data_IF_786890061184
#
_entry.id   IF_786890061184
#
_cell.length_a   1.000
_cell.length_b   1.000
_cell.length_c   1.000
_cell.angle_alpha   90.00
_cell.angle_beta   90.00
_cell.angle_gamma   90.00
#
_symmetry.space_group_name_H-M   'P 1'
#
loop_
_entity.id
_entity.type
_entity.pdbx_description
1 polymer ?
#
# COMPACT_ATOMS: atom_id res chain seq x y z
N UNK A 1 31.22 59.60 28.81
CA UNK A 1 31.18 57.96 28.27
C UNK A 1 31.04 57.14 28.43
N UNK A 2 29.78 56.57 28.29
CA UNK A 2 29.09 55.26 28.53
C UNK A 2 28.57 54.75 27.77
N UNK A 3 28.29 53.87 27.09
CA UNK A 3 27.17 52.79 26.33
C UNK A 3 28.09 51.62 26.57
N UNK A 4 28.10 50.98 27.51
CA UNK A 4 28.22 49.40 26.63
C UNK A 4 26.85 48.49 26.97
N UNK A 5 26.83 48.15 25.52
CA UNK A 5 25.36 47.47 25.23
C UNK A 5 26.08 45.46 24.87
N UNK A 6 25.65 45.11 25.37
CA UNK A 6 25.75 43.05 25.10
C UNK A 6 25.31 43.18 23.68
N UNK A 7 26.37 42.58 23.21
CA UNK A 7 26.29 41.46 22.07
C UNK A 7 26.42 39.97 22.44
N UNK A 8 25.93 39.41 23.00
CA UNK A 8 25.41 37.93 23.24
C UNK A 8 23.68 37.54 24.12
N UNK A 9 23.00 37.94 23.27
CA UNK A 9 21.92 36.57 22.75
C UNK A 9 21.76 35.78 22.01
N UNK A 10 22.33 36.00 20.57
CA UNK A 10 21.66 35.87 19.00
C UNK A 10 21.83 34.25 18.60
N UNK A 11 23.65 33.74 19.02
CA UNK A 11 24.36 32.51 18.68
C UNK A 11 23.96 31.61 19.43
N UNK A 12 23.46 31.50 20.94
CA UNK A 12 23.41 30.31 21.23
C UNK A 12 22.26 29.94 20.99
N UNK A 13 21.34 30.64 21.06
CA UNK A 13 19.82 30.35 20.72
C UNK A 13 19.62 29.36 19.14
N UNK A 14 20.77 29.83 17.83
CA UNK A 14 21.27 28.84 17.00
C UNK A 14 21.49 27.83 17.43
N UNK A 15 22.30 27.61 17.90
CA UNK A 15 23.33 25.74 18.27
C UNK A 15 22.09 25.47 19.44
N UNK A 16 21.08 26.05 20.13
CA UNK A 16 20.24 25.13 20.66
C UNK A 16 19.37 24.95 19.98
N UNK A 17 18.68 25.71 18.63
CA UNK A 17 17.67 24.78 17.71
C UNK A 17 18.21 23.79 17.23
N UNK A 18 19.55 23.76 16.77
CA UNK A 18 19.85 23.12 15.66
C UNK A 18 20.46 21.49 16.40
N UNK A 19 21.26 21.68 17.22
CA UNK A 19 21.16 20.71 18.13
C UNK A 19 20.01 20.10 18.64
N UNK A 20 18.52 20.73 18.64
CA UNK A 20 17.27 19.77 19.20
C UNK A 20 17.03 19.43 17.84
N UNK A 21 17.00 20.05 16.66
CA UNK A 21 16.35 19.44 15.59
C UNK A 21 17.20 18.70 15.01
N UNK A 22 18.98 18.41 15.51
CA UNK A 22 19.56 17.23 14.90
C UNK A 22 19.13 15.80 15.96
N UNK A 23 19.26 16.09 17.42
CA UNK A 23 18.90 15.35 18.05
C UNK A 23 17.24 14.87 17.89
N UNK A 24 16.67 15.44 17.47
CA UNK A 24 14.55 14.67 17.00
C UNK A 24 14.97 14.08 15.89
N UNK A 25 16.07 14.78 14.91
CA UNK A 25 16.36 13.77 13.82
C UNK A 25 16.70 12.10 14.29
N UNK A 26 17.84 12.28 14.85
CA UNK A 26 18.35 10.93 15.31
C UNK A 26 17.22 9.84 15.82
N UNK A 27 16.45 10.32 16.72
CA UNK A 27 15.57 9.64 17.12
C UNK A 27 14.40 9.05 16.29
N UNK A 28 14.01 10.31 15.73
CA UNK A 28 12.91 9.90 14.57
C UNK A 28 14.00 9.05 13.75
N UNK A 29 15.05 8.83 13.23
CA UNK A 29 15.37 8.03 12.21
C UNK A 29 15.69 6.56 12.92
N UNK A 30 15.75 6.81 13.90
CA UNK A 30 16.33 5.33 14.59
C UNK A 30 15.21 4.48 14.75
N UNK A 31 14.00 5.27 15.32
CA UNK A 31 12.40 4.74 15.16
C UNK A 31 11.86 4.67 13.78
N UNK A 32 12.29 4.88 13.21
CA UNK A 32 11.97 5.23 11.67
C UNK A 32 12.96 3.70 10.87
N UNK A 33 14.25 3.37 10.79
CA UNK A 33 14.61 2.38 11.05
C UNK A 33 14.18 1.14 11.60
N UNK A 34 13.30 1.32 13.01
CA UNK A 34 13.18 0.24 13.87
C UNK A 34 11.82 -0.11 13.21
N UNK A 35 11.24 0.59 12.73
CA UNK A 35 9.41 0.21 12.21
C UNK A 35 9.87 -0.47 10.95
N UNK A 36 11.01 0.08 9.95
CA UNK A 36 10.93 -0.89 8.60
C UNK A 36 11.38 -1.69 9.08
N UNK A 37 12.55 -2.20 9.98
CA UNK A 37 12.93 -3.78 10.09
C UNK A 37 11.91 -4.67 10.76
N UNK A 38 11.21 -4.27 11.44
CA UNK A 38 10.47 -5.10 12.38
C UNK A 38 8.74 -5.93 11.95
N UNK A 39 8.86 -5.09 10.21
CA UNK A 39 7.87 -5.83 9.75
C UNK A 39 6.04 -5.60 10.13
N UNK A 40 6.16 -3.98 10.68
CA UNK A 40 4.87 -3.36 11.32
C UNK A 40 3.72 -4.02 10.07
N UNK A 41 3.58 -4.04 9.10
CA UNK A 41 2.72 -4.71 7.94
C UNK A 41 2.86 -6.55 7.53
N UNK A 42 1.83 -6.57 8.17
CA UNK A 42 1.86 -8.03 7.72
C UNK A 42 2.15 -8.74 6.22
N UNK A 43 3.29 -9.52 5.87
CA UNK A 43 3.07 -9.66 4.40
C UNK A 43 2.33 -10.17 4.04
N UNK A 44 1.79 -10.10 2.64
CA UNK A 44 1.07 -11.32 1.78
C UNK A 44 1.13 -11.52 0.16
N UNK A 45 1.59 -12.72 -0.07
CA UNK A 45 2.27 -13.21 -1.19
C UNK A 45 0.98 -13.95 -1.98
N UNK A 46 0.68 -13.67 -2.87
CA UNK A 46 -0.61 -14.42 -3.76
C UNK A 46 0.47 -15.15 -4.90
N UNK A 47 0.28 -16.07 -5.42
CA UNK A 47 1.20 -16.76 -6.51
C UNK A 47 0.17 -17.51 -7.81
N UNK A 48 1.11 -17.45 -9.05
CA UNK A 48 0.51 -18.42 -10.09
C UNK A 48 2.16 -19.39 -10.72
N UNK A 49 2.32 -20.45 -9.80
CA UNK A 49 3.46 -20.92 -10.44
C UNK A 49 4.10 -21.17 -11.52
N UNK A 50 2.96 -22.04 -12.33
CA UNK A 50 3.03 -21.72 -13.71
C UNK A 50 3.41 -21.34 -14.49
N UNK A 51 3.23 -20.12 -14.16
CA UNK A 51 4.16 -18.86 -14.64
C UNK A 51 5.24 -17.61 -14.02
N UNK A 52 5.27 -18.27 -13.12
CA UNK A 52 6.67 -17.93 -11.82
C UNK A 52 6.13 -16.53 -11.60
N UNK A 53 4.85 -16.15 -11.91
CA UNK A 53 4.54 -14.60 -11.11
C UNK A 53 3.82 -15.18 -9.58
N UNK A 54 4.39 -14.09 -8.80
CA UNK A 54 4.25 -13.89 -7.45
C UNK A 54 3.43 -12.25 -7.74
N UNK A 55 2.58 -11.82 -6.64
CA UNK A 55 2.00 -10.25 -6.13
C UNK A 55 1.87 -10.20 -4.74
N UNK A 56 2.52 -9.36 -3.93
CA UNK A 56 2.45 -8.68 -2.34
C UNK A 56 1.25 -7.69 -2.74
N UNK A 57 -0.01 -7.93 -1.57
CA UNK A 57 -1.28 -7.27 -1.32
C UNK A 57 -0.97 -6.19 -1.10
N UNK A 58 -0.63 -5.12 -1.55
CA UNK A 58 -1.16 -3.98 -0.94
C UNK A 58 -2.25 -3.26 -1.07
N UNK A 59 -2.97 -3.06 -0.05
CA UNK A 59 -4.33 -2.42 -0.14
C UNK A 59 -4.64 -1.30 -0.44
N UNK A 60 -5.99 -0.96 -1.22
CA UNK A 60 -6.72 -0.59 -1.94
C UNK A 60 -5.53 0.65 -2.99
N UNK A 61 -4.77 -0.92 -3.62
CA UNK A 61 -3.62 -0.47 -5.00
C UNK A 61 -4.15 -1.52 -5.73
N UNK A 62 -5.39 -1.50 -6.47
CA UNK A 62 -5.70 -2.91 -7.01
C UNK A 62 -5.14 -4.28 -6.45
N UNK A 63 -5.39 -4.83 -5.54
CA UNK A 63 -4.95 -5.93 -4.98
C UNK A 63 -5.90 -6.69 -5.22
N UNK A 64 -6.96 -6.36 -5.15
CA UNK A 64 -8.68 -7.47 -4.77
C UNK A 64 -8.01 -8.07 -6.10
N UNK A 65 -8.05 -7.42 -7.47
CA UNK A 65 -7.90 -7.81 -8.91
C UNK A 65 -6.91 -8.47 -9.13
N UNK A 66 -5.93 -7.96 -8.64
CA UNK A 66 -4.13 -8.89 -8.85
C UNK A 66 -4.05 -9.85 -8.43
N UNK A 67 -4.98 -9.95 -7.21
CA UNK A 67 -5.19 -11.68 -6.48
C UNK A 67 -6.32 -12.62 -7.17
N UNK A 68 -7.41 -11.82 -7.53
CA UNK A 68 -7.94 -12.63 -8.67
C UNK A 68 -7.59 -13.29 -9.70
N UNK A 69 -6.57 -12.36 -10.80
CA UNK A 69 -6.02 -12.49 -12.09
C UNK A 69 -5.15 -14.13 -11.09
N UNK A 70 -3.96 -13.96 -9.83
CA UNK A 70 -3.47 -14.51 -9.88
C UNK A 70 -3.63 -16.19 -9.63
N UNK A 71 -5.29 -15.95 -8.75
CA UNK A 71 -6.19 -17.27 -8.74
C UNK A 71 -6.50 -17.81 -9.62
N UNK A 72 -6.92 -17.15 -10.91
CA UNK A 72 -7.52 -17.23 -12.25
C UNK A 72 -6.52 -18.07 -13.07
N UNK A 73 -5.03 -17.54 -12.77
CA UNK A 73 -3.72 -18.44 -13.73
C UNK A 73 -3.56 -19.76 -12.86
N UNK A 74 -3.63 -19.55 -11.59
CA UNK A 74 -3.23 -20.49 -10.70
C UNK A 74 -4.17 -22.14 -10.77
N UNK A 75 -5.83 -21.69 -10.65
CA UNK A 75 -6.37 -22.66 -10.79
C UNK A 75 -7.40 -22.38 -11.69
N UNK A 76 -7.26 -22.24 -12.97
CA UNK A 76 -8.52 -21.73 -14.36
C UNK A 76 -9.65 -22.56 -14.33
N UNK A 77 -9.52 -23.95 -14.39
CA UNK A 77 -10.82 -24.83 -14.31
C UNK A 77 -11.73 -24.40 -13.12
N UNK A 78 -11.29 -23.86 -11.71
CA UNK A 78 -12.14 -23.91 -10.34
C UNK A 78 -12.49 -22.77 -9.93
N UNK A 79 -11.81 -21.89 -10.67
CA UNK A 79 -11.94 -20.20 -10.71
C UNK A 79 -13.22 -19.63 -11.99
N UNK A 80 -12.87 -20.41 -12.80
CA UNK A 80 -14.38 -20.08 -13.88
C UNK A 80 -15.65 -21.19 -13.77
N UNK A 81 -15.37 -21.69 -12.69
CA UNK A 81 -16.37 -22.54 -12.46
C UNK A 81 -17.20 -21.83 -11.25
N UNK A 82 -16.63 -20.94 -10.12
CA UNK A 82 -17.07 -20.02 -9.17
C UNK A 82 -17.22 -19.01 -9.68
N UNK A 83 -16.46 -18.39 -10.82
CA UNK A 83 -17.07 -16.84 -10.75
C UNK A 83 -17.03 -16.75 -12.68
N UNK A 84 -17.83 -15.70 -12.60
CA UNK A 84 -17.81 -15.56 -14.59
C UNK A 84 -16.82 -14.59 -14.80
N UNK A 85 -16.46 -13.36 -13.76
CA UNK A 85 -15.60 -12.60 -13.98
C UNK A 85 -14.78 -12.27 -12.96
N UNK A 86 -13.19 -11.75 -13.30
CA UNK A 86 -12.43 -11.58 -12.36
C UNK A 86 -13.28 -10.72 -11.46
N UNK A 87 -13.85 -9.90 -11.84
CA UNK A 87 -13.95 -8.74 -10.78
C UNK A 87 -14.99 -9.27 -9.44
N UNK A 88 -15.53 -10.73 -10.43
CA UNK A 88 -16.21 -11.15 -8.91
C UNK A 88 -15.82 -11.70 -7.40
N UNK A 89 -14.38 -12.06 -7.41
CA UNK A 89 -13.69 -12.61 -6.71
C UNK A 89 -13.76 -11.88 -5.47
N UNK A 90 -13.53 -13.02 -4.57
CA UNK A 90 -13.94 -12.62 -3.02
C UNK A 90 -13.27 -13.31 -2.20
N UNK A 91 -11.53 -12.64 -1.22
CA UNK A 91 -11.35 -13.29 -0.27
C UNK A 91 -11.97 -14.17 0.64
N UNK A 92 -13.10 -14.45 0.64
CA UNK A 92 -13.74 -15.97 0.72
C UNK A 92 -13.60 -17.01 0.03
N UNK A 93 -13.31 -16.70 -1.21
CA UNK A 93 -12.53 -18.07 -1.98
C UNK A 93 -11.48 -19.17 -1.42
N UNK A 94 -12.11 -19.72 -0.45
CA UNK A 94 -10.52 -20.56 0.50
C UNK A 94 -9.98 -21.44 -0.56
N UNK A 95 -10.57 -21.80 -1.48
CA UNK A 95 -9.91 -22.67 -2.60
C UNK A 95 -8.47 -21.86 -3.39
N UNK A 96 -8.41 -20.27 -3.44
CA UNK A 96 -7.21 -19.80 -3.66
C UNK A 96 -6.46 -19.13 -2.37
N UNK A 97 -7.37 -18.94 -1.84
CA UNK A 97 -6.99 -17.84 0.01
C UNK A 97 -5.87 -18.90 0.54
N UNK A 98 -6.67 -19.75 0.87
CA UNK A 98 -6.36 -20.85 2.33
C UNK A 98 -5.38 -21.88 1.61
N UNK A 99 -5.42 -21.73 0.17
CA UNK A 99 -4.26 -23.14 -0.68
C UNK A 99 -2.89 -23.16 0.05
N UNK A 100 -2.54 -24.24 0.61
CA UNK A 100 -1.49 -24.26 1.05
C UNK A 100 -0.28 -24.15 0.15
N UNK A 101 0.80 -23.02 0.24
CA UNK A 101 1.49 -22.49 -0.50
C UNK A 101 1.50 -20.92 -1.65
N UNK A 102 -0.16 -20.98 -0.99
CA UNK A 102 -0.50 -19.65 -2.24
C UNK A 102 -0.56 -18.48 -0.97
N UNK A 103 -0.70 -18.71 0.14
CA UNK A 103 -0.57 -17.54 1.39
C UNK A 103 0.82 -17.22 2.20
N UNK A 104 1.85 -17.06 1.25
CA UNK A 104 3.09 -16.54 2.23
C UNK A 104 2.98 -15.64 2.94
N UNK A 105 3.63 -15.51 4.12
CA UNK A 105 3.58 -14.69 5.54
C UNK A 105 5.14 -13.82 4.83
N UNK A 106 6.09 -14.22 3.67
CA UNK A 106 7.30 -13.19 3.88
C UNK A 106 7.69 -13.65 2.57
N UNK A 107 8.43 -12.84 1.52
CA UNK A 107 9.58 -12.98 0.31
C UNK A 107 10.51 -14.10 1.06
N UNK A 108 10.91 -14.28 1.73
CA UNK A 108 11.53 -15.40 1.91
C UNK A 108 11.17 -17.11 2.00
N UNK A 109 10.01 -16.98 2.59
CA UNK A 109 8.67 -18.42 1.89
C UNK A 109 8.59 -18.32 0.67
N UNK A 110 8.66 -17.21 0.06
CA UNK A 110 8.09 -17.24 -1.33
C UNK A 110 9.78 -18.17 -2.01
N UNK A 111 10.96 -17.66 -1.84
CA UNK A 111 12.13 -18.09 -2.47
C UNK A 111 12.11 -19.64 -1.91
N UNK A 112 11.86 -19.96 -0.87
CA UNK A 112 11.65 -21.00 0.07
C UNK A 112 10.74 -22.17 -0.77
N UNK A 113 9.94 -21.70 -0.92
CA UNK A 113 8.77 -22.74 -1.45
C UNK A 113 8.57 -22.57 -3.12
N UNK A 114 9.22 -21.24 -3.59
CA UNK A 114 8.79 -21.83 -5.17
C UNK A 114 10.20 -21.71 -5.49
N UNK A 115 11.28 -21.02 -5.24
CA UNK A 115 12.38 -20.88 -5.72
C UNK A 115 12.90 -22.26 -4.86
N UNK A 116 12.30 -23.22 -4.38
CA UNK A 116 13.27 -24.24 -4.01
C UNK A 116 14.69 -24.11 -3.28
N UNK A 117 14.17 -23.25 -2.34
CA UNK A 117 15.57 -22.58 -1.45
C UNK A 117 16.83 -21.35 -2.84
N UNK A 118 16.57 -21.73 -4.35
CA UNK A 118 17.46 -21.09 -4.96
C UNK A 118 17.00 -19.57 -5.36
N UNK A 119 18.02 -18.80 -4.44
CA UNK A 119 17.34 -17.32 -4.40
C UNK A 119 17.83 -17.10 -5.81
N UNK A 120 18.92 -17.10 -5.99
CA UNK A 120 19.41 -16.43 -7.52
C UNK A 120 18.65 -16.97 -8.36
N UNK A 121 17.83 -18.48 -8.91
CA UNK A 121 17.45 -18.90 -9.96
C UNK A 121 16.25 -17.97 -9.55
N UNK A 122 15.38 -17.96 -8.76
CA UNK A 122 13.99 -17.36 -8.52
C UNK A 122 14.36 -16.08 -8.91
N UNK A 123 15.09 -15.01 -8.49
CA UNK A 123 14.96 -13.72 -9.06
C UNK A 123 15.26 -13.67 -10.12
N UNK A 124 16.22 -14.34 -10.89
CA UNK A 124 16.24 -13.92 -12.59
C UNK A 124 14.83 -14.84 -13.20
N UNK A 125 14.14 -15.72 -12.76
CA UNK A 125 12.67 -16.32 -13.18
C UNK A 125 11.71 -16.31 -12.89
N UNK A 126 11.69 -15.08 -11.63
CA UNK A 126 10.24 -14.83 -11.14
C UNK A 126 9.85 -13.77 -11.42
N UNK A 127 8.43 -12.82 -11.34
CA UNK A 127 8.29 -11.72 -11.44
C UNK A 127 7.35 -11.46 -9.99
N UNK A 128 7.84 -10.78 -9.38
CA UNK A 128 7.23 -10.40 -7.92
C UNK A 128 6.56 -8.89 -7.98
N UNK A 129 5.05 -8.92 -8.47
CA UNK A 129 4.32 -7.25 -8.64
C UNK A 129 4.13 -7.07 -7.42
N UNK A 130 4.13 -5.56 -7.34
CA UNK A 130 4.08 -4.65 -5.97
C UNK A 130 2.94 -3.32 -6.60
N UNK A 131 1.78 -3.47 -6.64
CA UNK A 131 1.18 -2.53 -6.99
C UNK A 131 1.01 -1.33 -6.21
N UNK A 132 1.23 -0.19 -6.72
CA UNK A 132 1.35 0.95 -6.04
C UNK A 132 0.45 1.90 -6.36
N UNK A 133 -0.48 3.24 -5.29
CA UNK A 133 -1.04 4.08 -6.08
C UNK A 133 -0.58 5.31 -5.40
N UNK A 134 -1.38 6.52 -6.08
CA UNK A 134 -0.74 7.94 -5.33
C UNK A 134 -1.20 7.84 -3.43
N UNK A 135 -0.56 8.58 -2.72
CA UNK A 135 -1.20 7.90 -1.42
C UNK A 135 -2.07 8.47 -0.96
N UNK A 136 -2.61 9.62 -1.60
CA UNK A 136 -3.60 10.22 -0.83
C UNK A 136 -5.58 9.69 -1.64
N UNK A 137 -4.68 9.47 -2.78
CA UNK A 137 -5.74 8.91 -3.47
C UNK A 137 -6.33 7.06 -3.04
N UNK A 138 -5.07 6.43 -2.44
CA UNK A 138 -5.42 5.50 -1.61
C UNK A 138 -6.04 5.43 -0.35
N UNK A 139 -5.92 6.93 0.65
CA UNK A 139 -6.32 7.12 2.03
C UNK A 139 -7.88 7.39 1.22
N UNK A 140 -8.21 7.75 0.43
CA UNK A 140 -9.65 7.98 0.14
C UNK A 140 -10.09 7.26 0.13
N UNK A 141 -9.79 6.35 -1.35
CA UNK A 141 -10.51 4.79 -1.21
C UNK A 141 -10.73 4.14 -0.18
N UNK A 142 -9.93 3.88 0.95
CA UNK A 142 -9.57 3.51 2.19
C UNK A 142 -10.95 3.79 2.94
N UNK A 143 -10.95 5.08 3.15
CA UNK A 143 -11.32 6.09 4.10
C UNK A 143 -12.63 5.72 3.71
N UNK A 144 -13.30 6.19 2.64
CA UNK A 144 -14.48 6.01 2.12
C UNK A 144 -14.99 4.67 2.37
N UNK A 145 -14.25 3.40 1.49
CA UNK A 145 -14.83 2.14 1.57
C UNK A 145 -15.40 1.73 2.97
N UNK A 146 -14.04 1.94 3.78
CA UNK A 146 -14.36 1.21 4.74
C UNK A 146 -14.88 1.75 6.22
N UNK A 147 -14.82 3.25 6.58
CA UNK A 147 -14.99 4.03 7.30
C UNK A 147 -16.20 5.02 6.62
N UNK A 148 -16.45 5.59 5.89
CA UNK A 148 -17.87 6.14 5.31
C UNK A 148 -19.20 5.23 5.56
N UNK A 149 -18.93 4.15 4.58
CA UNK A 149 -19.88 3.45 4.02
C UNK A 149 -20.29 2.42 5.65
N UNK A 150 -19.50 2.00 6.36
CA UNK A 150 -19.34 0.96 7.60
C UNK A 150 -19.84 -0.23 7.30
N UNK A 151 -19.10 -0.45 5.90
CA UNK A 151 -19.03 -1.84 5.51
C UNK A 151 -18.16 -3.13 5.84
N UNK A 152 -17.71 -2.46 7.39
CA UNK A 152 -16.90 -3.55 7.96
C UNK A 152 -16.81 -3.91 9.14
N UNK A 153 -16.79 -5.48 9.31
CA UNK A 153 -16.52 -5.91 10.99
C UNK A 153 -15.53 -4.96 11.77
N UNK A 154 -15.37 -4.96 13.00
CA UNK A 154 -14.32 -4.11 13.99
C UNK A 154 -14.59 -2.57 13.40
N UNK A 155 -15.40 -2.33 12.72
CA UNK A 155 -15.96 -0.65 12.48
C UNK A 155 -14.92 0.17 13.14
N UNK A 156 -15.63 0.08 14.58
CA UNK A 156 -14.44 1.30 15.63
C UNK A 156 -13.11 0.79 15.80
N UNK A 157 -12.56 -0.11 15.46
CA UNK A 157 -11.11 -0.34 15.29
C UNK A 157 -10.57 -0.21 14.18
N UNK A 158 -11.43 -0.62 13.06
CA UNK A 158 -11.18 -0.22 11.26
C UNK A 158 -10.94 1.23 11.15
N UNK A 159 -11.81 2.27 11.62
CA UNK A 159 -11.78 3.69 11.92
C UNK A 159 -11.33 4.44 13.22
N UNK A 160 -10.31 3.59 13.73
CA UNK A 160 -9.41 3.96 14.90
C UNK A 160 -10.60 5.24 15.64
N UNK A 161 -11.92 4.55 16.08
CA UNK A 161 -12.79 4.99 16.52
C UNK A 161 -13.32 6.10 16.41
N UNK A 162 -13.01 6.61 15.48
CA UNK A 162 -13.36 8.11 14.98
C UNK A 162 -14.44 8.28 13.26
N UNK A 163 -15.18 6.89 13.40
CA UNK A 163 -16.51 6.91 12.68
C UNK A 163 -15.74 7.53 11.02
N UNK A 164 -17.08 8.29 10.42
CA UNK A 164 -16.90 9.13 9.27
C UNK A 164 -16.01 10.41 9.55
N UNK A 165 -15.60 10.34 10.44
CA UNK A 165 -14.69 11.63 10.91
C UNK A 165 -13.27 11.43 10.15
N UNK A 166 -13.03 12.52 9.13
CA UNK A 166 -11.91 11.83 8.58
C UNK A 166 -10.84 13.14 9.31
N UNK A 167 -10.91 13.94 9.71
CA UNK A 167 -10.17 14.69 10.48
C UNK A 167 -9.82 14.22 11.64
N UNK A 168 -10.54 13.68 12.67
CA UNK A 168 -10.00 12.78 13.81
C UNK A 168 -9.08 11.65 13.32
N UNK A 169 -9.54 10.85 12.12
CA UNK A 169 -8.24 9.23 11.43
C UNK A 169 -7.75 9.91 11.10
N UNK A 170 -7.51 11.09 10.54
CA UNK A 170 -5.99 11.20 9.93
C UNK A 170 -5.17 11.97 11.14
N UNK A 171 -5.66 12.59 12.28
CA UNK A 171 -5.44 13.41 13.61
C UNK A 171 -4.83 12.04 14.53
N UNK A 172 -5.28 11.05 14.11
CA UNK A 172 -5.14 9.83 15.23
C UNK A 172 -4.05 8.80 14.70
N UNK A 173 -4.60 8.80 13.44
CA UNK A 173 -3.07 7.64 12.44
C UNK A 173 -1.83 8.68 12.36
N UNK A 174 -1.57 10.13 12.47
CA UNK A 174 -0.96 10.78 12.77
C UNK A 174 0.04 10.66 13.76
N UNK A 175 -0.63 10.60 14.97
CA UNK A 175 -0.07 10.78 16.21
C UNK A 175 0.51 8.90 16.66
N UNK A 176 -0.13 8.05 15.80
CA UNK A 176 0.12 6.34 15.86
C UNK A 176 1.49 6.10 15.32
N UNK A 177 1.57 7.01 14.68
CA UNK A 177 3.04 6.93 13.31
C UNK A 177 3.86 7.85 14.09
N UNK A 178 3.88 8.97 14.79
CA UNK A 178 4.80 10.07 14.92
C UNK A 178 5.27 9.67 16.91
N UNK A 179 4.47 9.20 17.34
CA UNK A 179 4.40 8.59 18.94
C UNK A 179 5.56 7.64 19.07
N UNK A 180 6.21 7.22 18.14
CA UNK A 180 7.31 5.87 17.96
C UNK A 180 6.50 4.85 17.46
N UNK A 181 7.63 3.52 17.53
CA UNK A 181 7.53 2.21 17.28
C UNK A 181 6.47 1.62 18.08
N UNK A 182 6.04 1.17 19.34
CA UNK A 182 5.87 0.67 19.94
C UNK A 182 3.66 0.66 19.43
N UNK A 183 3.40 2.24 19.36
CA UNK A 183 1.89 2.40 18.86
C UNK A 183 1.76 2.17 17.53
N UNK A 184 2.93 2.19 16.70
CA UNK A 184 2.84 2.03 15.50
C UNK A 184 2.39 0.33 14.79
N UNK A 185 3.21 -0.54 15.97
CA UNK A 185 3.18 -1.99 16.13
C UNK A 185 2.19 -2.33 16.12
N UNK A 186 1.44 -2.04 17.57
CA UNK A 186 0.25 -2.26 18.51
C UNK A 186 -1.21 -1.90 17.27
N UNK A 187 -0.95 -1.51 16.16
CA UNK A 187 -2.31 -1.34 15.38
C UNK A 187 -3.00 -1.75 14.72
N UNK A 188 -3.91 -2.14 14.84
CA UNK A 188 -5.14 -3.10 14.18
C UNK A 188 -4.52 -3.28 13.06
N UNK A 189 -4.42 -5.16 12.93
CA UNK A 189 -3.79 -4.91 11.61
C UNK A 189 -4.63 -4.88 10.28
N UNK A 190 -6.11 -4.94 10.41
CA UNK A 190 -6.54 -4.19 8.85
C UNK A 190 -6.45 -2.94 8.68
N UNK A 191 -6.20 -2.04 9.94
CA UNK A 191 -6.21 -0.59 9.52
C UNK A 191 -4.44 -0.79 9.06
N UNK A 192 -3.59 -1.15 9.86
CA UNK A 192 -2.22 -1.37 8.91
C UNK A 192 -2.01 -1.70 7.81
N UNK A 193 -2.95 -2.47 7.21
CA UNK A 193 -2.85 -2.89 5.98
C UNK A 193 -3.23 -1.85 5.11
N UNK A 194 -4.37 -1.08 5.49
CA UNK A 194 -5.33 -0.05 4.33
C UNK A 194 -4.46 1.21 4.54
N UNK A 195 -4.45 1.68 5.66
CA UNK A 195 -3.78 2.99 6.10
C UNK A 195 -2.53 3.32 6.69
N UNK A 196 -1.20 2.66 6.71
CA UNK A 196 0.15 2.42 6.55
C UNK A 196 0.23 2.78 5.48
N UNK A 197 1.62 3.54 5.44
CA UNK A 197 2.81 3.98 3.78
C UNK A 197 2.60 2.32 2.91
N UNK A 198 2.76 2.57 2.47
CA UNK A 198 3.03 1.31 1.13
C UNK A 198 4.28 1.38 1.17
N UNK A 199 5.40 1.70 1.76
CA UNK A 199 6.52 2.08 1.58
C UNK A 199 6.93 0.46 2.86
N UNK A 200 5.64 0.59 4.56
CA UNK A 200 5.83 0.07 5.30
C UNK A 200 5.33 -1.61 4.70
N UNK A 201 4.90 -1.70 3.94
CA UNK A 201 4.00 -3.12 3.23
C UNK A 201 4.95 -4.39 2.41
N UNK A 202 4.79 -5.55 2.65
CA UNK A 202 5.80 -6.17 1.94
C UNK A 202 7.17 -6.29 2.01
N UNK A 203 7.53 -5.59 3.19
CA UNK A 203 8.75 -5.48 3.50
C UNK A 203 9.56 -4.86 3.21
N UNK A 204 9.18 -4.19 2.12
CA UNK A 204 9.77 -3.14 0.87
C UNK A 204 10.79 -3.02 0.49
N UNK A 205 11.18 -2.19 1.45
CA UNK A 205 12.41 -1.55 1.96
C UNK A 205 14.21 -2.99 2.03
N UNK A 206 13.34 -3.74 2.63
CA UNK A 206 14.33 -4.79 2.25
C UNK A 206 14.36 -6.09 1.19
N UNK A 207 13.28 -5.54 -0.16
CA UNK A 207 13.16 -6.04 -1.06
C UNK A 207 12.87 -5.42 -2.27
N UNK A 208 13.31 -3.98 -1.59
CA UNK A 208 13.41 -2.91 -3.26
C UNK A 208 13.53 -3.54 -4.51
N UNK A 209 14.46 -3.55 -4.53
CA UNK A 209 15.16 -4.52 -5.88
C UNK A 209 14.68 -5.34 -6.41
N UNK A 210 13.31 -5.97 -5.57
CA UNK A 210 13.13 -7.37 -6.28
C UNK A 210 11.80 -8.02 -6.69
N UNK A 211 11.28 -6.48 -6.33
CA UNK A 211 9.53 -6.17 -7.48
C UNK A 211 10.14 -5.14 -8.36
N UNK A 212 9.02 -5.79 -9.32
CA UNK A 212 8.36 -5.03 -10.23
C UNK A 212 7.30 -4.10 -9.69
N UNK A 213 7.47 -3.67 -10.00
CA UNK A 213 6.55 -1.81 -9.12
C UNK A 213 5.59 -0.96 -10.30
N UNK A 214 4.27 -1.31 -9.88
CA UNK A 214 3.09 -0.96 -11.13
C UNK A 214 2.57 0.28 -10.81
N UNK A 215 2.30 1.48 -10.86
CA UNK A 215 1.73 2.79 -10.74
C UNK A 215 0.18 2.15 -11.15
N UNK A 216 -0.45 2.23 -10.24
CA UNK A 216 -1.84 2.31 -10.49
C UNK A 216 -2.33 3.35 -9.95
N UNK A 217 -3.04 4.66 -11.32
CA UNK A 217 -3.53 5.71 -11.62
C UNK A 217 -4.86 5.54 -12.15
N UNK A 218 -6.04 5.67 -11.33
CA UNK A 218 -7.39 5.87 -11.91
C UNK A 218 -7.18 6.96 -12.62
N UNK A 219 -7.01 8.08 -13.00
CA UNK A 219 -6.54 9.11 -14.00
C UNK A 219 -6.07 8.69 -15.28
N UNK A 220 -5.09 7.76 -15.24
CA UNK A 220 -4.83 7.19 -16.44
C UNK A 220 -4.16 5.37 -16.38
N UNK A 221 -5.46 4.58 -16.80
CA UNK A 221 -5.41 3.35 -16.48
C UNK A 221 -4.44 2.45 -17.67
N UNK A 222 -4.41 2.79 -19.28
CA UNK A 222 -3.88 2.52 -19.91
C UNK A 222 -2.34 2.00 -20.06
N UNK A 223 -1.69 3.16 -18.91
CA UNK A 223 -0.36 2.69 -18.89
C UNK A 223 -0.17 1.32 -17.86
N UNK A 224 -0.55 1.36 -17.13
CA UNK A 224 -0.96 0.15 -15.61
C UNK A 224 -1.65 -0.62 -16.57
N UNK A 225 -2.56 -1.18 -17.35
CA UNK A 225 -2.68 -2.30 -18.23
C UNK A 225 -2.24 -2.51 -18.98
N UNK A 226 -1.44 -1.42 -19.69
CA UNK A 226 -0.24 -2.25 -20.43
C UNK A 226 1.09 -2.93 -19.98
N UNK A 227 1.29 -2.12 -18.74
CA UNK A 227 2.35 -3.01 -18.11
C UNK A 227 2.15 -4.08 -17.39
N UNK A 228 0.74 -4.48 -17.06
CA UNK A 228 0.76 -5.37 -16.65
C UNK A 228 0.41 -6.66 -17.48
N UNK A 229 -0.14 -6.06 -18.83
CA UNK A 229 0.27 -7.13 -19.89
C UNK A 229 1.68 -7.52 -20.20
N UNK A 230 2.12 -6.74 -20.52
CA UNK A 230 3.64 -7.37 -20.83
C UNK A 230 4.24 -7.66 -20.03
N UNK A 231 4.62 -7.72 -18.76
CA UNK A 231 4.60 -9.20 -17.61
C UNK A 231 4.14 -10.06 -17.71
N UNK A 232 2.68 -10.05 -18.07
CA UNK A 232 1.81 -11.49 -18.26
C UNK A 232 2.98 -12.21 -19.53
N UNK A 233 3.00 -11.34 -20.33
CA UNK A 233 3.36 -12.21 -21.83
C UNK A 233 5.28 -12.07 -21.90
N UNK A 234 5.60 -11.46 -20.88
CA UNK A 234 7.35 -11.69 -20.48
C UNK A 234 6.79 -13.17 -19.87
N UNK A 235 6.30 -13.68 -18.71
CA UNK A 235 6.02 -14.93 -18.04
C UNK A 235 5.05 -16.20 -19.23
N UNK A 236 5.19 -16.00 -20.18
CA UNK A 236 4.75 -16.57 -21.33
C UNK A 236 3.61 -17.45 -20.59
N UNK A 237 2.56 -16.62 -20.10
CA UNK A 237 1.07 -16.61 -20.31
C UNK A 237 0.58 -16.93 -21.49
N UNK A 238 -0.26 -17.46 -21.86
CA UNK A 238 -0.88 -17.82 -23.11
C UNK A 238 -2.00 -16.59 -23.79
N UNK A 239 -1.41 -16.53 -25.35
CA UNK A 239 -2.39 -14.99 -25.22
C UNK A 239 -3.59 -14.97 -25.32
N UNK A 240 -4.87 -15.89 -25.30
CA UNK A 240 -5.97 -16.06 -24.90
C UNK A 240 -6.12 -15.71 -23.45
N UNK A 241 -5.91 -16.13 -22.72
CA UNK A 241 -5.64 -15.58 -20.92
C UNK A 241 -4.96 -14.17 -20.63
N UNK A 242 -4.35 -13.71 -21.11
CA UNK A 242 -3.51 -12.42 -21.50
C UNK A 242 -5.07 -11.22 -22.09
N UNK A 243 -5.45 -11.37 -23.13
CA UNK A 243 -6.49 -11.08 -24.06
C UNK A 243 -7.68 -11.03 -22.78
N UNK A 244 -8.04 -12.28 -22.09
CA UNK A 244 -8.89 -11.97 -21.63
C UNK A 244 -9.04 -11.14 -20.04
N UNK A 245 -7.82 -11.21 -19.49
CA UNK A 245 -7.43 -10.64 -18.15
C UNK A 245 -7.67 -9.02 -18.54
N UNK A 246 -6.74 -9.06 -20.09
CA UNK A 246 -6.64 -7.42 -20.16
C UNK A 246 -8.16 -6.84 -20.45
N UNK A 247 -9.58 -7.73 -20.87
CA UNK A 247 -10.57 -7.28 -21.54
C UNK A 247 -11.31 -7.24 -19.83
N UNK A 248 -11.34 -7.98 -18.94
CA UNK A 248 -11.66 -8.35 -17.41
C UNK A 248 -11.30 -7.42 -16.81
N UNK A 249 -10.00 -6.48 -16.71
CA UNK A 249 -9.86 -5.38 -15.99
C UNK A 249 -10.29 -4.28 -16.47
N UNK A 250 -10.67 -3.85 -17.46
CA UNK A 250 -10.49 -2.47 -18.68
C UNK A 250 -12.28 -2.36 -18.32
N UNK A 251 -12.88 -3.62 -18.68
CA UNK A 251 -14.60 -3.51 -18.51
C UNK A 251 -14.93 -3.68 -17.32
N UNK A 252 -14.83 -4.49 -16.34
CA UNK A 252 -15.11 -5.07 -14.95
C UNK A 252 -14.52 -4.15 -13.71
N UNK A 253 -15.42 -3.24 -13.11
CA UNK A 253 -14.51 -3.19 -11.32
C UNK A 253 -15.17 -3.98 -10.25
N UNK A 254 -13.91 -4.11 -9.49
CA UNK A 254 -14.27 -5.30 -7.97
C UNK A 254 -15.44 -4.32 -7.09
N UNK A 255 -16.19 -5.48 -6.73
CA UNK A 255 -17.59 -4.47 -5.89
C UNK A 255 -17.36 -3.45 -5.06
N UNK A 256 -16.09 -3.56 -4.66
CA UNK A 256 -15.38 -2.63 -3.37
C UNK A 256 -14.82 -1.48 -3.52
N UNK A 257 -14.78 -1.26 -5.04
CA UNK A 257 -14.39 -0.17 -5.93
C UNK A 257 -15.21 1.51 -5.24
N UNK A 258 -14.22 2.60 -5.44
CA UNK A 258 -14.73 3.58 -4.85
C UNK A 258 -14.70 4.86 -6.10
N UNK A 259 -13.80 4.28 -6.69
CA UNK A 259 -13.64 4.75 -8.35
C UNK A 259 -14.72 5.73 -8.47
N UNK A 260 -15.23 6.59 -9.38
CA UNK A 260 -15.81 7.32 -9.90
C UNK A 260 -17.62 7.25 -9.32
N UNK A 261 -17.68 6.41 -7.49
CA UNK A 261 -19.05 6.84 -6.92
C UNK A 261 -19.30 7.88 -6.61
N UNK A 262 -21.00 8.70 -6.69
CA UNK A 262 -21.11 10.19 -6.41
C UNK A 262 -20.64 10.42 -4.88
N UNK A 263 -20.62 9.13 -4.12
CA UNK A 263 -20.27 9.44 -2.54
C UNK A 263 -18.84 9.47 -2.52
N UNK A 264 -18.12 9.14 -3.05
CA UNK A 264 -16.39 9.65 -3.14
C UNK A 264 -15.94 10.82 -3.61
N UNK A 265 -16.66 11.51 -5.03
CA UNK A 265 -16.83 12.99 -5.39
C UNK A 265 -17.10 13.20 -4.51
N UNK A 266 -18.03 13.44 -3.94
CA UNK A 266 -18.78 14.70 -2.75
C UNK A 266 -17.87 14.56 -1.47
N UNK A 267 -16.91 13.27 -1.47
CA UNK A 267 -15.93 13.39 -0.11
C UNK A 267 -14.77 13.99 -0.64
N UNK A 268 -14.19 13.97 -1.94
CA UNK A 268 -13.26 14.12 -2.66
C UNK A 268 -13.26 16.20 -2.20
N UNK A 269 -14.33 16.66 -2.82
CA UNK A 269 -14.95 17.99 -2.52
C UNK A 269 -14.21 18.58 -1.39
N UNK A 270 -15.39 17.88 -0.14
CA UNK A 270 -14.86 18.28 1.05
C UNK A 270 -13.60 18.64 1.59
N UNK A 271 -12.84 17.14 1.40
CA UNK A 271 -11.39 16.99 1.73
C UNK A 271 -10.33 17.42 1.42
N UNK A 272 -10.60 18.08 0.06
CA UNK A 272 -9.28 18.92 -0.18
C UNK A 272 -9.32 20.07 0.08
N UNK A 273 -10.30 20.81 0.36
CA UNK A 273 -10.60 21.87 1.20
C UNK A 273 -9.47 22.22 2.65
N UNK A 274 -9.34 20.45 3.20
CA UNK A 274 -8.66 20.90 4.29
C UNK A 274 -7.43 20.64 4.43
N UNK A 275 -6.99 22.16 4.24
CA UNK A 275 -5.15 21.94 4.04
C UNK A 275 -4.20 21.62 5.25
N UNK A 276 -5.31 21.82 6.50
CA UNK A 276 -3.91 21.02 7.72
C UNK A 276 -4.55 19.47 7.76
N UNK A 277 -5.31 18.80 7.48
CA UNK A 277 -5.33 17.19 7.14
C UNK A 277 -4.66 16.66 6.00
N UNK A 278 -4.99 17.68 4.76
CA UNK A 278 -3.91 17.35 3.90
C UNK A 278 -2.26 17.09 4.48
N UNK A 279 -2.35 18.26 4.76
CA UNK A 279 -0.23 18.44 5.17
C UNK A 279 -0.11 17.17 6.21
N UNK A 280 -0.98 16.84 7.30
CA UNK A 280 -0.54 15.99 7.53
C UNK A 280 -0.28 14.15 7.12
N UNK A 281 -1.18 14.35 6.26
CA UNK A 281 -0.68 12.87 5.28
C UNK A 281 -0.18 13.12 4.26
N UNK A 282 0.73 14.32 3.76
CA UNK A 282 1.75 14.31 3.06
C UNK A 282 2.87 13.75 3.96
N UNK A 283 3.03 14.76 5.64
CA UNK A 283 4.16 13.75 6.49
C UNK A 283 3.91 12.42 6.50
N UNK A 284 2.66 11.78 6.68
CA UNK A 284 2.51 10.25 7.05
C UNK A 284 2.98 9.54 5.76
N UNK A 285 2.43 9.98 4.21
CA UNK A 285 2.92 9.36 3.31
C UNK A 285 4.12 9.99 2.41
N UNK A 286 4.83 10.34 3.37
CA UNK A 286 6.35 11.27 2.59
C UNK A 286 6.96 10.02 1.72
N UNK A 287 7.71 9.23 2.40
CA UNK A 287 8.32 8.44 1.95
C UNK A 287 7.79 7.58 0.97
N UNK A 288 6.71 7.51 0.56
CA UNK A 288 5.87 7.20 -0.66
C UNK A 288 5.57 7.87 -1.41
N UNK A 289 5.44 9.27 -1.41
CA UNK A 289 5.70 10.14 -2.54
C UNK A 289 6.73 10.34 -3.22
N UNK A 290 7.85 9.63 -2.39
CA UNK A 290 9.78 10.30 -2.86
C UNK A 290 9.81 8.62 -3.09
N UNK A 291 9.63 7.34 -3.07
CA UNK A 291 9.69 6.55 -3.17
C UNK A 291 9.34 6.36 -4.45
N UNK A 292 8.37 5.89 -4.73
CA UNK A 292 7.26 5.90 -5.73
C UNK A 292 7.31 7.16 -6.97
N UNK A 293 7.69 8.10 -6.66
CA UNK A 293 7.61 9.11 -7.68
C UNK A 293 6.52 9.59 -7.96
N UNK A 294 5.38 9.92 -7.09
CA UNK A 294 4.56 10.34 -7.19
C UNK A 294 4.07 11.76 -6.56
N UNK A 295 3.75 12.73 -7.18
CA UNK A 295 3.68 14.34 -6.87
C UNK A 295 2.53 14.52 -5.61
N UNK A 296 3.65 15.18 -5.19
CA UNK A 296 3.38 16.12 -3.64
C UNK A 296 2.23 17.04 -3.85
N UNK A 297 1.16 17.14 -3.59
CA UNK A 297 -0.09 18.27 -4.27
C UNK A 297 0.39 19.49 -2.67
N UNK A 298 0.40 20.33 -3.49
CA UNK A 298 1.12 21.84 -3.14
C UNK A 298 -0.92 22.44 -2.11
N UNK A 299 -0.30 22.25 -0.88
CA UNK A 299 -1.12 22.89 0.17
C UNK A 299 -0.55 23.82 1.29
#
# INVERSE_FOLDING_TARGET
MKYLILLLPTFTLLSVIESYITSNSNSTYKYKRIIYNKKVVDEKYFVAPKYKLAACTVHKSFSAMLTSILCYLDMENIFTKKYNHLANFTFRFKNCVNKKNNRLGSFGELIQIHGKGNRVNFLKTWKVIMVVRNPIERFISGFVHLCYTHKVKHYKQFCLGCGKNYKCFVNRLYNILTSGYKSTLHGYFQTKAHFYPQTLQCNYLKNKNKFVVLKFDPKNLDFFYKSLEEILIQQHVPPDKVEYIDKEIRTYRIKHSTTGKAKTIEFIEKFYKERGVLKKLIEIFYNDFKEFGFEIPKV
#
